data_IF_867848480066
#
_entry.id   IF_867848480066
#
_cell.length_a   1.000
_cell.length_b   1.000
_cell.length_c   1.000
_cell.angle_alpha   90.00
_cell.angle_beta   90.00
_cell.angle_gamma   90.00
#
_symmetry.space_group_name_H-M   'P 1'
#
loop_
_entity.id
_entity.type
_entity.pdbx_description
1 polymer ?
#
# COMPACT_ATOMS: atom_id res chain seq x y z
N UNK A 1 -25.57 5.80 -15.15
CA UNK A 1 -24.43 5.52 -16.18
C UNK A 1 -23.34 6.48 -16.17
N UNK A 2 -22.85 6.31 -14.36
CA UNK A 2 -21.64 7.05 -14.24
C UNK A 2 -20.08 6.89 -14.82
N UNK A 3 -20.47 5.14 -13.82
CA UNK A 3 -19.11 4.93 -13.78
C UNK A 3 -18.21 4.30 -15.21
N UNK A 4 -19.01 4.05 -16.39
CA UNK A 4 -18.27 3.97 -17.66
C UNK A 4 -17.37 5.23 -18.30
N UNK A 5 -18.47 6.24 -18.30
CA UNK A 5 -17.67 7.35 -18.45
C UNK A 5 -17.12 8.11 -17.86
N UNK A 6 -16.91 7.69 -16.34
CA UNK A 6 -15.78 8.26 -15.75
C UNK A 6 -14.19 7.61 -15.79
N UNK A 7 -14.63 6.40 -16.04
CA UNK A 7 -13.33 5.77 -16.55
C UNK A 7 -13.02 6.12 -17.50
N UNK A 8 -13.42 5.95 -18.60
CA UNK A 8 -13.15 6.16 -20.05
C UNK A 8 -12.61 7.91 -19.85
N UNK A 9 -12.70 8.52 -18.88
CA UNK A 9 -12.25 9.77 -19.29
C UNK A 9 -10.92 9.71 -18.40
N UNK A 10 -11.02 9.49 -16.95
CA UNK A 10 -10.00 8.61 -16.02
C UNK A 10 -8.72 8.71 -17.26
N UNK A 11 -9.05 7.22 -18.24
CA UNK A 11 -8.05 6.52 -18.81
C UNK A 11 -7.49 7.41 -20.38
N UNK A 12 -7.82 8.95 -20.77
CA UNK A 12 -8.25 9.55 -21.85
C UNK A 12 -6.82 9.82 -21.88
N UNK A 13 -6.07 10.47 -20.95
CA UNK A 13 -5.11 11.51 -20.88
C UNK A 13 -4.32 11.19 -19.31
N UNK A 14 -2.95 11.76 -19.89
CA UNK A 14 -2.00 11.93 -18.47
C UNK A 14 -2.95 12.53 -17.14
N UNK A 15 -2.44 11.70 -16.01
CA UNK A 15 -2.77 12.14 -14.46
C UNK A 15 -1.57 12.80 -13.72
N UNK A 16 -1.45 13.75 -13.25
CA UNK A 16 -0.45 14.27 -12.01
C UNK A 16 -0.74 13.31 -10.94
N UNK A 17 -0.05 12.91 -10.46
CA UNK A 17 -0.10 12.58 -8.63
C UNK A 17 0.93 13.28 -7.72
N UNK A 18 -0.35 13.65 -6.75
CA UNK A 18 0.65 14.37 -5.74
C UNK A 18 0.24 13.32 -4.66
N UNK A 19 1.30 12.98 -3.47
CA UNK A 19 0.76 12.91 -2.37
C UNK A 19 1.12 14.18 -0.95
N UNK A 20 0.09 14.60 -1.00
CA UNK A 20 1.04 15.85 0.22
C UNK A 20 0.44 15.26 1.87
N UNK A 21 1.84 15.94 2.16
CA UNK A 21 1.78 15.76 3.60
C UNK A 21 1.90 17.01 3.99
N UNK A 22 0.85 16.90 5.42
CA UNK A 22 0.98 18.51 5.75
C UNK A 22 2.07 19.11 6.38
N UNK A 23 2.90 19.93 5.72
CA UNK A 23 4.11 21.01 6.20
C UNK A 23 3.48 21.74 7.25
N UNK A 24 3.43 21.56 8.39
CA UNK A 24 3.12 22.53 9.41
C UNK A 24 1.63 22.84 9.52
N UNK A 25 0.99 22.46 10.54
CA UNK A 25 -0.19 23.11 11.72
C UNK A 25 0.38 24.12 12.91
N UNK A 26 0.91 25.21 13.08
CA UNK A 26 0.89 25.78 13.50
C UNK A 26 -0.04 25.47 15.08
N UNK A 27 0.09 24.62 16.22
CA UNK A 27 -1.44 24.38 16.74
C UNK A 27 -1.70 25.59 17.35
N UNK A 28 -3.37 25.96 16.41
CA UNK A 28 -4.13 26.80 16.80
C UNK A 28 -5.19 26.46 18.03
N UNK A 29 -5.09 26.35 18.93
CA UNK A 29 -5.02 25.58 20.42
C UNK A 29 -5.25 24.05 20.58
N UNK A 30 -4.16 24.15 20.85
CA UNK A 30 -3.69 22.49 21.92
C UNK A 30 -4.57 21.36 21.79
N UNK A 31 -5.19 20.32 20.87
CA UNK A 31 -5.49 19.33 20.28
C UNK A 31 -4.32 18.78 20.37
N UNK A 32 -3.89 17.44 21.26
CA UNK A 32 -3.16 16.61 20.96
C UNK A 32 -4.10 15.60 20.43
N UNK A 33 -3.98 14.83 19.02
CA UNK A 33 -4.72 13.68 19.02
C UNK A 33 -4.32 13.04 17.39
N UNK A 34 -3.91 12.68 17.37
CA UNK A 34 -3.24 12.16 15.65
C UNK A 34 -4.26 11.54 14.89
N UNK A 35 -4.63 12.68 14.18
CA UNK A 35 -5.56 12.08 12.72
C UNK A 35 -4.80 13.18 11.94
N UNK A 36 -4.06 12.40 10.75
CA UNK A 36 -3.53 12.88 9.55
C UNK A 36 -5.22 12.99 9.01
N UNK A 37 -5.89 13.88 9.46
CA UNK A 37 -6.97 14.42 8.14
C UNK A 37 -6.54 14.96 6.97
N UNK A 38 -5.93 15.10 6.16
CA UNK A 38 -6.19 15.72 5.04
C UNK A 38 -7.57 15.39 4.24
N UNK A 39 -8.50 16.58 4.84
CA UNK A 39 -9.44 16.46 4.16
C UNK A 39 -8.99 17.22 3.02
N UNK A 40 -8.69 16.91 1.70
CA UNK A 40 -8.74 17.25 0.13
C UNK A 40 -9.76 18.42 0.37
N UNK A 41 -9.71 19.77 1.24
CA UNK A 41 -10.15 21.18 0.61
C UNK A 41 -9.75 21.08 -1.00
N UNK A 42 -10.52 20.56 -1.76
CA UNK A 42 -10.46 21.05 -3.69
C UNK A 42 -10.56 22.64 -2.88
N UNK A 43 -9.97 23.20 -3.50
CA UNK A 43 -9.84 24.86 -3.22
C UNK A 43 -11.08 24.96 -4.11
N UNK A 44 -11.87 25.49 -3.99
CA UNK A 44 -13.09 25.76 -4.61
C UNK A 44 -12.35 27.27 -5.95
N UNK A 45 -11.48 27.56 -5.58
CA UNK A 45 -11.13 28.52 -7.08
C UNK A 45 -10.38 27.72 -8.19
N UNK A 46 -9.30 26.62 -7.66
CA UNK A 46 -8.93 25.44 -8.74
C UNK A 46 -9.92 25.06 -9.34
N UNK A 47 -11.46 24.56 -8.88
CA UNK A 47 -12.36 24.04 -9.51
C UNK A 47 -12.53 25.02 -10.60
N UNK A 48 -12.86 26.10 -9.74
CA UNK A 48 -14.00 26.89 -10.67
C UNK A 48 -13.14 27.41 -11.91
N UNK A 49 -11.58 27.68 -11.72
CA UNK A 49 -11.02 27.94 -12.52
C UNK A 49 -10.44 27.18 -13.93
N UNK A 50 -10.41 25.64 -13.22
CA UNK A 50 -9.95 24.70 -14.39
C UNK A 50 -11.02 23.46 -14.52
N UNK A 51 -11.54 23.45 -13.93
CA UNK A 51 -13.23 22.78 -14.34
C UNK A 51 -14.04 22.84 -15.01
N UNK A 52 -14.64 22.32 -15.32
CA UNK A 52 -15.77 22.43 -16.85
C UNK A 52 -17.22 21.81 -16.50
N UNK A 53 -16.84 21.06 -15.99
CA UNK A 53 -18.74 19.77 -15.66
C UNK A 53 -17.95 18.99 -14.54
N UNK A 54 -18.99 18.36 -13.76
CA UNK A 54 -18.81 17.87 -12.69
C UNK A 54 -18.13 16.96 -12.71
N UNK A 55 -17.95 15.85 -14.39
CA UNK A 55 -17.35 14.54 -14.50
C UNK A 55 -15.53 15.39 -14.92
N UNK A 56 -15.65 16.84 -15.29
CA UNK A 56 -14.09 17.44 -15.75
C UNK A 56 -13.88 18.26 -14.56
N UNK A 57 -13.80 17.92 -13.19
CA UNK A 57 -13.87 18.66 -12.24
C UNK A 57 -11.87 18.96 -12.05
N UNK A 58 -11.16 18.69 -12.87
CA UNK A 58 -9.48 19.13 -13.20
C UNK A 58 -8.94 18.42 -11.42
N UNK A 59 -9.52 18.12 -10.65
CA UNK A 59 -8.66 17.68 -9.49
C UNK A 59 -9.98 16.55 -8.36
N UNK A 60 -8.66 15.60 -8.01
CA UNK A 60 -9.63 14.65 -7.38
C UNK A 60 -8.87 14.83 -6.08
N UNK A 61 -9.55 14.40 -4.98
CA UNK A 61 -9.06 14.46 -3.25
C UNK A 61 -9.45 13.88 -2.56
N UNK A 62 -8.46 12.84 -1.85
CA UNK A 62 -8.90 11.82 -1.01
C UNK A 62 -9.78 12.30 0.23
N UNK A 63 -10.96 11.84 0.71
CA UNK A 63 -11.79 11.80 1.49
C UNK A 63 -11.50 10.83 2.93
N UNK A 64 -11.07 11.20 4.26
CA UNK A 64 -10.74 10.57 5.29
C UNK A 64 -10.70 9.40 5.02
N UNK A 65 -11.24 8.31 5.62
CA UNK A 65 -10.88 6.83 5.60
C UNK A 65 -10.52 5.76 4.20
N UNK A 66 -10.52 6.50 2.85
CA UNK A 66 -10.12 6.33 1.74
C UNK A 66 -8.04 6.67 1.43
N UNK A 67 -7.87 7.74 2.42
CA UNK A 67 -6.48 8.21 1.99
C UNK A 67 -5.79 7.43 1.89
N UNK A 68 -5.59 6.20 3.15
CA UNK A 68 -4.48 5.09 3.29
C UNK A 68 -4.67 4.41 2.08
N UNK A 69 -5.65 3.78 1.68
CA UNK A 69 -5.52 2.66 0.24
C UNK A 69 -4.91 3.44 -0.59
N UNK A 70 -5.50 5.02 -1.12
CA UNK A 70 -5.46 5.59 -2.51
C UNK A 70 -4.12 5.73 -2.06
N UNK A 71 -3.15 6.52 -1.22
CA UNK A 71 -2.35 6.33 -1.15
C UNK A 71 -1.44 5.08 -1.03
N UNK A 72 -1.68 4.39 -0.45
CA UNK A 72 -0.98 3.05 -1.01
C UNK A 72 -1.20 1.98 -2.26
N UNK A 73 -2.11 2.39 -2.79
CA UNK A 73 -1.96 2.03 -4.46
C UNK A 73 -1.59 2.97 -5.09
N UNK A 74 -1.55 4.66 -5.22
CA UNK A 74 -0.91 5.08 -6.22
C UNK A 74 0.46 5.04 -5.78
N UNK A 75 1.25 4.87 -4.74
CA UNK A 75 2.42 5.32 -4.08
C UNK A 75 2.87 3.83 -3.41
N UNK A 76 2.94 2.65 -3.41
CA UNK A 76 3.21 1.08 -2.90
C UNK A 76 4.92 1.69 -1.81
N UNK A 77 5.51 2.60 -2.18
CA UNK A 77 6.59 2.61 -1.23
C UNK A 77 6.62 3.52 -0.30
N UNK A 78 5.43 4.40 -0.07
CA UNK A 78 5.31 5.43 0.72
C UNK A 78 5.27 5.09 2.44
N UNK A 79 5.87 5.29 3.15
CA UNK A 79 5.31 4.88 4.54
C UNK A 79 3.85 5.92 4.73
N UNK A 80 2.92 4.86 5.16
CA UNK A 80 1.83 5.93 6.18
C UNK A 80 1.65 5.80 7.16
N UNK A 81 1.58 7.13 7.76
CA UNK A 81 1.66 7.61 9.61
C UNK A 81 0.04 7.92 9.62
N UNK A 82 0.09 7.52 10.94
CA UNK A 82 1.21 7.14 11.65
C UNK A 82 1.20 5.41 11.56
N UNK A 83 2.75 4.92 11.85
CA UNK A 83 2.86 3.74 11.66
C UNK A 83 2.25 2.55 12.90
N UNK A 84 1.14 1.73 12.67
CA UNK A 84 0.78 1.04 13.39
C UNK A 84 2.09 0.43 14.90
N UNK A 85 0.99 1.04 15.78
CA UNK A 85 1.71 0.78 17.65
C UNK A 85 0.75 -0.23 18.44
N UNK A 86 1.61 -1.13 18.94
CA UNK A 86 0.47 -1.74 20.11
C UNK A 86 -0.16 -3.11 19.90
N UNK A 87 -1.72 -2.77 19.81
CA UNK A 87 -2.52 -4.18 19.53
C UNK A 87 -3.12 -3.93 17.70
N UNK A 88 -2.52 -3.07 17.27
CA UNK A 88 -2.88 -3.46 16.02
C UNK A 88 -1.03 -3.25 15.08
N UNK A 89 -0.22 -3.19 15.69
CA UNK A 89 1.16 -3.79 15.20
C UNK A 89 0.53 -5.33 15.41
N UNK A 90 0.11 -6.33 16.27
CA UNK A 90 -0.08 -7.62 17.26
C UNK A 90 -1.06 -7.64 15.97
N UNK A 91 -1.81 -7.12 15.83
CA UNK A 91 -3.55 -7.72 14.77
C UNK A 91 -2.56 -7.82 13.55
N UNK A 92 -1.70 -6.88 12.83
CA UNK A 92 -1.09 -7.26 11.58
C UNK A 92 -0.26 -8.10 11.90
N UNK A 93 0.99 -8.72 12.36
CA UNK A 93 1.65 -9.75 12.43
C UNK A 93 0.85 -10.81 12.43
N UNK A 94 -0.05 -11.29 13.69
CA UNK A 94 -0.77 -11.84 13.53
C UNK A 94 -1.73 -12.47 12.46
N UNK A 95 -1.89 -11.93 11.35
CA UNK A 95 -3.01 -12.08 10.32
C UNK A 95 -2.30 -12.30 9.01
N UNK A 96 -1.10 -11.57 9.06
CA UNK A 96 -0.58 -11.77 7.71
C UNK A 96 1.17 -12.22 7.42
N UNK A 97 1.74 -11.76 9.15
CA UNK A 97 2.88 -12.63 9.15
C UNK A 97 3.47 -14.39 9.85
N UNK A 98 3.01 -13.96 10.65
CA UNK A 98 2.81 -15.53 12.13
C UNK A 98 2.95 -16.34 10.92
N UNK A 99 1.52 -16.86 10.43
CA UNK A 99 1.35 -18.04 9.42
C UNK A 99 2.15 -18.86 8.93
N UNK A 100 3.00 -17.59 7.98
CA UNK A 100 4.11 -18.16 7.25
C UNK A 100 4.78 -18.04 7.95
N UNK A 101 5.29 -17.84 8.66
CA UNK A 101 6.88 -17.48 10.17
C UNK A 101 6.98 -18.78 10.53
N UNK A 102 5.35 -19.05 11.10
CA UNK A 102 5.65 -20.10 12.20
C UNK A 102 5.68 -21.58 11.15
N UNK A 103 5.39 -22.04 10.08
CA UNK A 103 5.60 -22.87 9.13
C UNK A 103 7.34 -22.78 9.20
N UNK A 104 7.87 -21.05 8.45
CA UNK A 104 9.33 -21.31 8.21
C UNK A 104 10.09 -22.08 9.70
N UNK A 105 9.65 -21.16 10.48
CA UNK A 105 10.18 -22.17 11.77
C UNK A 105 10.26 -23.72 12.17
N UNK A 106 9.10 -23.78 12.16
CA UNK A 106 8.67 -25.45 11.70
C UNK A 106 9.69 -26.15 10.62
N UNK A 107 10.06 -26.14 9.64
CA UNK A 107 10.55 -26.07 8.67
C UNK A 107 12.21 -26.01 9.08
N UNK A 108 12.48 -25.28 9.49
CA UNK A 108 14.20 -24.93 9.82
C UNK A 108 14.64 -25.97 10.97
N UNK A 109 13.27 -26.14 12.10
CA UNK A 109 13.90 -26.77 13.29
C UNK A 109 13.53 -28.33 12.88
N UNK A 110 13.35 -28.71 11.37
CA UNK A 110 13.22 -30.36 10.92
C UNK A 110 14.65 -30.08 9.87
N UNK A 111 14.86 -29.44 9.24
CA UNK A 111 16.03 -29.21 8.50
C UNK A 111 17.24 -29.28 8.84
N UNK A 112 17.56 -28.51 10.36
CA UNK A 112 18.56 -28.08 10.77
C UNK A 112 19.87 -27.60 9.64
N UNK A 113 19.88 -26.98 9.07
CA UNK A 113 20.61 -26.37 8.28
C UNK A 113 21.93 -25.41 9.01
N UNK A 114 22.95 -25.36 8.18
CA UNK A 114 24.43 -25.17 8.91
C UNK A 114 23.94 -23.78 9.28
N UNK A 115 23.17 -23.00 8.39
CA UNK A 115 22.85 -21.34 7.97
C UNK A 115 21.79 -20.88 8.12
N UNK A 116 21.17 -21.09 9.50
CA UNK A 116 19.93 -21.22 9.66
C UNK A 116 19.10 -19.96 8.81
N UNK A 117 19.66 -18.72 9.43
CA UNK A 117 18.82 -17.44 9.04
C UNK A 117 18.79 -17.05 7.42
N UNK A 118 19.99 -17.52 6.41
CA UNK A 118 19.94 -17.81 4.97
C UNK A 118 18.89 -18.73 4.63
N UNK A 119 18.84 -19.78 5.24
CA UNK A 119 17.84 -20.82 4.87
C UNK A 119 16.36 -20.72 4.96
N UNK A 120 15.97 -19.65 5.99
CA UNK A 120 14.72 -19.38 6.46
C UNK A 120 14.43 -18.43 5.66
N UNK A 121 15.48 -17.06 4.94
CA UNK A 121 15.30 -16.02 4.33
C UNK A 121 15.02 -16.75 3.20
N UNK A 122 15.75 -17.56 2.16
CA UNK A 122 14.80 -17.97 0.88
C UNK A 122 14.13 -18.90 0.93
N UNK A 123 13.56 -19.51 1.86
CA UNK A 123 12.52 -20.49 2.68
C UNK A 123 11.19 -19.79 2.52
N UNK A 124 11.59 -18.16 2.99
CA UNK A 124 10.26 -17.38 3.08
C UNK A 124 10.05 -16.44 1.70
N UNK A 125 10.71 -16.33 0.80
CA UNK A 125 11.10 -15.92 -0.40
C UNK A 125 10.09 -17.09 -1.59
N UNK A 126 10.60 -18.12 -0.97
CA UNK A 126 9.86 -19.60 -1.70
C UNK A 126 8.07 -19.37 -1.65
N UNK A 127 8.20 -19.21 0.03
CA UNK A 127 6.66 -19.73 0.26
C UNK A 127 6.15 -18.13 0.72
N UNK A 128 6.40 -17.30 0.17
CA UNK A 128 5.59 -15.96 0.21
C UNK A 128 3.85 -16.47 -0.50
N UNK A 129 2.74 -16.55 0.87
CA UNK A 129 1.38 -16.48 0.18
C UNK A 129 0.89 -15.16 -0.65
N UNK A 130 2.02 -14.05 -0.93
CA UNK A 130 1.53 -13.04 -1.66
C UNK A 130 1.96 -13.16 -3.12
N UNK A 131 2.86 -14.02 -3.17
CA UNK A 131 3.48 -14.33 -4.83
C UNK A 131 2.88 -15.67 -5.17
N UNK A 132 1.88 -15.83 -6.58
CA UNK A 132 2.64 -17.14 -7.01
C UNK A 132 3.82 -17.85 -6.88
N UNK A 133 4.00 -19.24 -7.12
CA UNK A 133 4.91 -19.75 -7.45
C UNK A 133 4.93 -19.81 -9.36
N UNK A 134 6.24 -19.29 -9.55
CA UNK A 134 6.13 -19.49 -10.98
C UNK A 134 7.36 -20.50 -11.12
N UNK A 135 6.56 -21.61 -12.04
CA UNK A 135 7.66 -22.69 -12.48
C UNK A 135 8.15 -21.82 -13.88
N UNK A 136 9.45 -21.54 -13.85
CA UNK A 136 10.03 -21.76 -15.10
C UNK A 136 10.60 -22.91 -15.93
N UNK A 137 10.12 -23.46 -16.84
CA UNK A 137 9.75 -25.17 -17.14
C UNK A 137 11.09 -25.42 -17.58
N UNK A 138 12.41 -24.68 -17.02
CA UNK A 138 13.65 -25.36 -17.66
C UNK A 138 13.99 -26.29 -16.39
N UNK A 139 13.03 -27.94 -16.42
CA UNK A 139 14.20 -29.02 -15.94
C UNK A 139 14.09 -29.96 -17.43
N UNK A 140 15.41 -29.33 -17.67
CA UNK A 140 15.75 -30.75 -18.53
C UNK A 140 17.36 -30.91 -18.01
N UNK A 141 17.32 -32.19 -17.35
CA UNK A 141 18.44 -32.83 -17.11
C UNK A 141 19.27 -33.24 -18.36
N UNK A 142 20.34 -32.64 -18.37
CA UNK A 142 21.95 -32.82 -18.92
C UNK A 142 22.46 -33.78 -17.92
N UNK A 143 21.34 -35.23 -18.23
CA UNK A 143 22.60 -36.37 -17.90
C UNK A 143 23.25 -36.61 -19.11
N UNK A 144 25.06 -36.36 -19.21
CA UNK A 144 25.75 -37.11 -20.35
C UNK A 144 26.95 -37.68 -19.26
#
# INVERSE_FOLDING_TARGET
>A
LFFPSQTAFMSSEFIALSNCTKAGETPRNGQSEGRATCACHLSPSLLAKYGTSDLRNAMHGSISFSVEREIKFMFPKSVIEPIPMGEASKDYLGRFVRPTLLRGFTELCKQKPVAPCTWLADWLVRNNPNKPQIFDGVTGEEAA
#
